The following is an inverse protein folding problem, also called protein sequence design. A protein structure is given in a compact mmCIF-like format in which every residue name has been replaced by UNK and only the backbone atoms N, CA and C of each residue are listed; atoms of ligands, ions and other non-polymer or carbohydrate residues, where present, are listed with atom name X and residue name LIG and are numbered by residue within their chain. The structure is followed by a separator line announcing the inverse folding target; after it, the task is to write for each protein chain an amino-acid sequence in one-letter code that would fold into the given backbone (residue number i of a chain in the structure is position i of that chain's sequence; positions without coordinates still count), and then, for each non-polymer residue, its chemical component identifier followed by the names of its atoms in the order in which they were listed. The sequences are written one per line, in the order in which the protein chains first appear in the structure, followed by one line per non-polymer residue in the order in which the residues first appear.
data_IF_683502019188
#
_entry.id   IF_683502019188
#
_cell.length_a   1.000
_cell.length_b   1.000
_cell.length_c   1.000
_cell.angle_alpha   90.00
_cell.angle_beta   90.00
_cell.angle_gamma   90.00
#
_symmetry.space_group_name_H-M   'P 1'
#
loop_
_entity.id
_entity.type
_entity.pdbx_description
1 polymer ?
#
# COMPACT_ATOMS: atom_id res chain seq x y z
N UNK A 1 4.35 9.33 -13.67
CA UNK A 1 4.22 9.73 -12.27
C UNK A 1 5.77 10.17 -11.75
N UNK A 2 6.81 9.23 -11.81
CA UNK A 2 8.57 9.44 -11.48
C UNK A 2 8.75 10.94 -12.38
N UNK A 3 8.63 11.05 -13.66
CA UNK A 3 9.16 12.25 -14.61
C UNK A 3 8.44 13.77 -13.41
N UNK A 4 7.24 13.47 -13.25
CA UNK A 4 6.48 14.61 -12.26
C UNK A 4 7.19 14.78 -11.25
N UNK A 5 7.29 13.89 -10.26
CA UNK A 5 8.33 13.49 -9.04
C UNK A 5 9.58 14.27 -9.47
N UNK A 6 10.15 13.52 -10.33
CA UNK A 6 11.74 14.18 -10.64
C UNK A 6 11.80 15.62 -11.33
N UNK A 7 10.57 16.13 -11.98
CA UNK A 7 11.14 17.58 -11.49
C UNK A 7 10.69 18.33 -10.94
N UNK A 8 9.72 17.94 -9.72
CA UNK A 8 9.29 18.42 -8.23
C UNK A 8 10.80 18.84 -7.83
N UNK A 9 11.67 17.29 -7.61
CA UNK A 9 13.04 17.45 -7.01
C UNK A 9 13.48 18.52 -7.78
N UNK A 10 14.03 18.44 -8.41
CA UNK A 10 14.66 19.23 -9.73
C UNK A 10 13.94 21.05 -9.01
N UNK A 11 13.03 21.11 -9.43
CA UNK A 11 12.27 22.54 -8.63
C UNK A 11 12.69 23.23 -7.84
N UNK A 12 12.26 21.98 -6.80
CA UNK A 12 12.39 22.89 -5.20
C UNK A 12 13.97 22.48 -4.38
N UNK A 13 14.80 21.81 -5.17
CA UNK A 13 15.93 21.79 -4.54
C UNK A 13 17.05 22.28 -5.23
N UNK A 14 16.93 22.66 -6.47
CA UNK A 14 17.59 23.35 -7.69
C UNK A 14 17.70 24.30 -8.27
N UNK A 15 16.28 24.45 -8.55
CA UNK A 15 16.22 25.52 -9.59
C UNK A 15 14.92 26.57 -9.21
N UNK A 16 14.33 26.53 -8.06
CA UNK A 16 13.35 27.51 -7.86
C UNK A 16 14.04 28.76 -6.87
N UNK A 17 14.25 30.06 -6.98
CA UNK A 17 14.81 30.96 -6.75
C UNK A 17 14.09 31.24 -4.89
N UNK A 18 12.28 30.61 -5.21
CA UNK A 18 11.47 31.09 -3.66
C UNK A 18 11.69 29.94 -2.79
N UNK A 19 12.41 28.88 -3.37
CA UNK A 19 12.64 27.96 -1.99
C UNK A 19 14.64 28.21 -1.82
N UNK A 20 15.12 28.21 -2.53
CA UNK A 20 16.52 28.66 -2.41
C UNK A 20 17.50 27.48 -2.35
N UNK A 21 16.91 26.34 -2.75
CA UNK A 21 17.80 25.02 -2.81
C UNK A 21 17.29 24.37 -1.08
N UNK A 22 18.25 23.43 -1.41
CA UNK A 22 18.58 22.45 0.08
C UNK A 22 18.71 23.39 1.43
N UNK A 23 19.57 24.29 0.93
CA UNK A 23 19.55 25.49 2.32
C UNK A 23 18.57 26.30 2.91
N UNK A 24 18.34 27.14 1.50
CA UNK A 24 16.90 27.53 1.48
C UNK A 24 15.97 27.14 2.20
N UNK A 25 15.07 26.03 2.01
CA UNK A 25 14.39 24.81 2.14
C UNK A 25 14.45 24.13 4.21
N UNK A 26 15.67 24.59 4.32
CA UNK A 26 16.07 24.36 5.50
C UNK A 26 15.33 25.14 6.37
N UNK A 27 16.34 26.57 6.25
CA UNK A 27 15.87 27.55 7.06
C UNK A 27 14.40 27.89 6.93
N UNK A 28 13.85 27.85 6.01
CA UNK A 28 12.28 27.89 5.59
C UNK A 28 11.48 27.59 7.06
N UNK A 29 11.90 25.85 6.65
CA UNK A 29 11.25 24.93 7.64
C UNK A 29 11.52 25.27 9.30
N UNK A 30 12.68 25.40 9.72
CA UNK A 30 13.34 25.93 10.42
C UNK A 30 12.49 27.31 11.39
N UNK A 31 12.58 28.26 10.39
CA UNK A 31 11.40 29.24 10.35
C UNK A 31 10.07 29.20 10.13
N UNK A 32 9.47 28.43 9.95
CA UNK A 32 8.12 27.50 10.10
C UNK A 32 7.60 26.88 11.38
N UNK A 33 8.70 26.24 11.74
CA UNK A 33 8.65 25.68 12.91
C UNK A 33 8.91 26.68 14.24
N UNK A 34 9.89 27.77 13.78
CA UNK A 34 9.73 28.77 14.90
C UNK A 34 8.39 29.55 14.91
N UNK A 35 7.38 30.17 13.80
CA UNK A 35 6.21 30.51 13.76
C UNK A 35 5.16 29.47 14.36
N UNK A 36 4.75 28.51 14.12
CA UNK A 36 4.03 27.76 13.97
C UNK A 36 4.52 26.10 14.50
N UNK A 37 5.05 26.08 16.01
CA UNK A 37 5.42 24.77 16.20
C UNK A 37 4.40 23.60 16.29
N UNK A 38 4.76 22.20 15.81
CA UNK A 38 4.06 21.34 16.17
C UNK A 38 4.25 21.24 17.44
N UNK A 39 3.41 21.76 18.55
CA UNK A 39 3.16 21.85 19.61
C UNK A 39 2.49 20.55 20.90
N UNK A 40 1.12 20.85 19.69
CA UNK A 40 0.29 19.56 19.95
C UNK A 40 0.39 18.62 19.57
N UNK A 41 -0.08 17.43 20.28
CA UNK A 41 -0.03 16.05 19.30
C UNK A 41 -0.79 16.43 18.75
N UNK A 42 -0.79 15.62 17.11
CA UNK A 42 -1.72 15.60 16.12
C UNK A 42 -2.82 15.37 16.69
N UNK A 43 -3.17 14.70 17.85
CA UNK A 43 -4.25 13.79 18.48
C UNK A 43 -4.37 13.80 19.94
N UNK A 44 -4.63 14.46 21.24
CA UNK A 44 -4.91 14.52 22.35
C UNK A 44 -5.70 15.83 22.91
N UNK A 45 -6.95 15.11 23.53
CA UNK A 45 -8.02 15.86 23.98
C UNK A 45 -7.14 17.11 25.13
N UNK A 46 -7.19 18.83 24.51
CA UNK A 46 -6.22 19.33 25.44
C UNK A 46 -5.03 20.28 25.30
N UNK A 47 -4.65 19.54 24.22
CA UNK A 47 -3.49 19.97 23.81
C UNK A 47 -2.27 19.84 24.68
N UNK A 48 -0.83 19.78 24.48
CA UNK A 48 0.50 20.37 24.87
C UNK A 48 0.11 20.65 26.53
N UNK A 49 0.60 19.80 27.38
CA UNK A 49 0.62 20.44 28.90
C UNK A 49 1.76 20.35 28.85
N UNK A 50 2.43 21.66 29.70
CA UNK A 50 3.68 22.31 30.04
C UNK A 50 4.21 21.19 30.83
N UNK A 51 4.99 20.61 31.25
CA UNK A 51 5.67 19.84 32.01
C UNK A 51 5.16 18.41 31.72
N UNK A 52 4.75 17.72 30.25
CA UNK A 52 4.35 16.60 30.51
C UNK A 52 4.69 15.97 28.81
N UNK A 53 6.00 15.63 28.55
CA UNK A 53 6.85 15.06 27.23
C UNK A 53 6.25 14.45 26.67
N UNK A 54 4.98 13.30 26.89
CA UNK A 54 4.08 12.71 26.01
C UNK A 54 2.88 13.25 25.37
N UNK A 55 3.21 14.62 25.98
CA UNK A 55 1.86 15.16 25.33
C UNK A 55 2.40 16.42 23.82
N UNK A 56 3.55 16.78 24.08
CA UNK A 56 4.18 17.36 22.75
C UNK A 56 4.20 16.83 21.50
N UNK A 57 3.92 17.18 20.61
CA UNK A 57 3.50 16.75 19.29
C UNK A 57 4.77 16.34 18.38
N UNK A 58 5.70 17.16 17.53
CA UNK A 58 6.81 16.77 16.67
C UNK A 58 8.06 16.92 18.42
N UNK A 59 9.06 16.41 17.86
CA UNK A 59 10.36 16.67 19.20
C UNK A 59 11.07 17.98 18.52
N UNK A 60 10.72 18.82 20.06
CA UNK A 60 10.91 20.66 19.72
C UNK A 60 9.69 21.52 18.65
N UNK A 61 8.73 20.49 18.32
CA UNK A 61 7.57 21.70 17.54
C UNK A 61 7.90 21.30 16.19
N UNK A 62 9.12 20.67 15.91
CA UNK A 62 10.02 20.73 14.60
C UNK A 62 9.29 20.19 13.93
N UNK A 63 9.24 20.35 12.11
CA UNK A 63 8.81 19.93 10.92
C UNK A 63 9.92 18.95 10.46
N UNK A 64 11.14 18.58 11.09
CA UNK A 64 12.21 18.36 10.38
C UNK A 64 12.89 16.66 12.05
N UNK A 65 11.89 16.09 12.16
CA UNK A 65 12.45 14.96 12.75
C UNK A 65 11.44 13.82 12.30
N UNK A 66 11.53 12.46 13.08
CA UNK A 66 11.04 11.89 12.93
C UNK A 66 10.46 10.90 14.46
N UNK A 67 10.71 11.87 15.56
CA UNK A 67 10.06 11.75 16.87
C UNK A 67 8.79 12.79 16.92
N UNK A 68 8.03 12.04 16.34
CA UNK A 68 6.17 12.54 15.94
C UNK A 68 5.33 11.38 16.32
N UNK A 69 5.01 11.73 17.75
CA UNK A 69 3.93 10.85 17.88
C UNK A 69 2.65 10.72 17.14
N UNK A 70 2.01 11.09 16.42
CA UNK A 70 1.32 11.18 15.30
C UNK A 70 1.58 10.39 13.99
N UNK A 71 3.30 10.68 13.16
CA UNK A 71 3.69 10.09 12.52
C UNK A 71 3.70 8.61 12.75
N UNK A 72 4.31 7.95 14.23
CA UNK A 72 4.25 7.05 14.25
C UNK A 72 2.57 6.05 14.37
N UNK A 73 1.63 6.88 15.39
CA UNK A 73 0.65 6.08 14.90
C UNK A 73 -0.48 6.23 13.43
N UNK A 74 0.29 7.02 12.55
CA UNK A 74 -0.17 7.18 11.38
C UNK A 74 0.72 5.54 10.44
N UNK A 75 1.94 5.39 10.65
CA UNK A 75 3.06 4.72 10.11
C UNK A 75 2.32 3.11 10.99
N UNK A 76 2.11 2.67 11.66
CA UNK A 76 0.77 1.84 12.38
C UNK A 76 -0.09 1.46 11.80
N UNK A 77 -0.99 2.30 11.77
CA UNK A 77 -2.16 2.52 10.89
C UNK A 77 -1.91 2.02 9.13
N UNK A 78 -1.11 2.26 8.54
CA UNK A 78 -0.22 2.45 7.42
C UNK A 78 -0.25 0.94 7.48
N UNK A 79 0.35 0.56 8.13
CA UNK A 79 1.46 -1.04 7.80
C UNK A 79 0.33 -1.86 8.10
N UNK A 80 -0.43 -1.79 9.38
CA UNK A 80 -1.66 -2.82 8.73
C UNK A 80 -2.83 -2.80 7.86
N UNK A 81 -3.02 -1.49 7.18
CA UNK A 81 -4.12 -1.41 6.26
C UNK A 81 -3.40 -1.65 4.93
N UNK A 82 -1.94 -1.48 4.93
CA UNK A 82 -1.28 -2.09 3.70
C UNK A 82 -1.38 -3.76 3.30
N UNK A 83 -0.63 -4.06 4.95
CA UNK A 83 -0.68 -5.58 4.82
C UNK A 83 -2.57 -6.25 4.24
N UNK A 84 -3.80 -5.45 4.34
CA UNK A 84 -4.74 -6.10 3.71
C UNK A 84 -4.77 -5.86 2.15
N UNK A 85 -4.46 -4.52 2.63
CA UNK A 85 -4.53 -4.18 0.42
C UNK A 85 -3.53 -4.94 -0.42
N UNK A 86 -2.47 -5.72 0.25
CA UNK A 86 -1.74 -6.67 -0.42
C UNK A 86 -2.16 -8.45 -0.28
N UNK A 87 -2.29 -8.49 0.72
CA UNK A 87 -2.57 -10.12 1.56
C UNK A 87 -4.31 -10.21 0.74
N UNK A 88 -5.35 -9.47 0.57
CA UNK A 88 -6.37 -9.66 0.38
C UNK A 88 -6.74 -9.08 -1.15
N UNK A 89 -6.30 -8.19 -1.95
CA UNK A 89 -6.30 -7.88 -2.98
C UNK A 89 -5.67 -9.02 -4.31
N UNK A 90 -7.00 -9.54 -5.01
CA UNK A 90 -6.84 -10.17 -5.84
C UNK A 90 -5.62 -9.92 -7.28
N UNK A 91 -5.59 -8.45 -7.17
CA UNK A 91 -4.94 -8.08 -8.60
C UNK A 91 -3.85 -8.35 -7.78
N UNK A 92 -3.10 -8.41 -7.20
CA UNK A 92 -1.45 -8.82 -7.17
C UNK A 92 -1.52 -10.49 -7.04
N UNK A 93 -2.31 -11.28 -6.53
CA UNK A 93 -2.09 -12.57 -6.63
C UNK A 93 -2.21 -13.42 -7.68
N UNK A 94 -2.93 -12.35 -8.78
CA UNK A 94 -3.04 -12.85 -10.49
C UNK A 94 -1.54 -12.36 -10.98
N UNK A 95 -1.25 -11.41 -10.84
CA UNK A 95 0.37 -11.07 -10.89
C UNK A 95 0.70 -12.19 -10.82
N UNK A 96 0.74 -12.20 -9.47
CA UNK A 96 1.94 -13.21 -8.80
C UNK A 96 1.75 -14.64 -9.35
N UNK A 97 0.50 -15.20 -9.80
CA UNK A 97 0.73 -16.30 -10.83
C UNK A 97 1.01 -16.64 -12.22
N UNK A 98 0.61 -15.44 -12.78
CA UNK A 98 1.16 -15.01 -14.17
C UNK A 98 2.74 -14.67 -14.20
N UNK A 99 3.43 -14.78 -13.21
CA UNK A 99 4.67 -14.31 -13.51
C UNK A 99 5.55 -15.63 -13.10
N UNK A 100 7.08 -16.07 -13.80
CA UNK A 100 7.49 -17.12 -13.59
C UNK A 100 8.36 -16.98 -12.14
N UNK A 101 8.40 -18.50 -11.23
CA UNK A 101 8.85 -18.37 -9.97
C UNK A 101 10.18 -17.40 -9.75
N UNK A 102 10.83 -17.89 -10.42
CA UNK A 102 12.59 -16.94 -10.55
C UNK A 102 12.46 -15.61 -10.70
N UNK A 103 11.41 -14.92 -11.71
CA UNK A 103 11.43 -13.39 -12.02
C UNK A 103 10.23 -12.56 -10.92
N UNK A 104 9.45 -13.68 -10.21
CA UNK A 104 8.61 -13.20 -9.51
C UNK A 104 8.57 -12.22 -7.72
N UNK A 105 9.64 -12.91 -7.86
CA UNK A 105 10.61 -12.53 -5.77
C UNK A 105 11.15 -11.37 -6.27
N UNK A 106 11.80 -11.33 -6.95
CA UNK A 106 12.93 -10.14 -7.45
C UNK A 106 12.19 -9.10 -7.58
N UNK A 107 11.22 -9.36 -8.64
CA UNK A 107 10.04 -7.96 -9.54
C UNK A 107 9.51 -7.61 -7.76
N UNK A 108 8.65 -8.10 -6.95
CA UNK A 108 8.21 -7.92 -6.32
C UNK A 108 8.73 -7.14 -5.32
N UNK A 109 10.31 -7.52 -4.87
CA UNK A 109 11.10 -6.60 -3.97
C UNK A 109 11.49 -5.52 -4.93
N UNK A 110 12.20 -5.32 -6.12
CA UNK A 110 12.59 -4.22 -6.44
C UNK A 110 11.43 -3.12 -6.81
N UNK A 111 9.97 -3.86 -7.10
CA UNK A 111 8.62 -2.93 -7.10
C UNK A 111 8.44 -2.40 -5.74
N UNK A 112 8.48 -3.11 -4.60
CA UNK A 112 8.39 -2.58 -4.04
C UNK A 112 9.18 -0.92 -2.84
N UNK A 113 10.75 -1.54 -3.27
CA UNK A 113 11.77 -0.48 -3.23
C UNK A 113 11.50 0.74 -4.38
N UNK A 114 11.15 0.21 -5.64
CA UNK A 114 10.47 1.50 -6.53
C UNK A 114 9.24 2.27 -5.66
N UNK A 115 8.42 1.35 -5.16
CA UNK A 115 7.19 2.20 -4.67
C UNK A 115 7.21 2.93 -3.27
N UNK A 116 8.48 2.72 -2.57
CA UNK A 116 8.12 3.57 -1.84
C UNK A 116 9.16 4.51 -1.68
N UNK A 117 9.73 5.26 -2.80
CA UNK A 117 10.69 5.92 -3.12
C UNK A 117 9.56 7.48 -3.66
N UNK A 118 8.09 6.73 -3.80
CA UNK A 118 7.38 7.63 -4.44
C UNK A 118 6.86 8.70 -3.00
N UNK A 119 6.14 8.21 -2.38
CA UNK A 119 5.82 9.01 -0.85
C UNK A 119 6.67 9.47 -0.16
N UNK A 120 8.18 8.59 0.07
CA UNK A 120 9.10 9.28 1.02
C UNK A 120 10.03 10.05 -0.12
N UNK A 121 10.13 10.52 -1.29
CA UNK A 121 10.41 11.47 -2.14
C UNK A 121 9.05 12.92 -2.23
N UNK A 122 8.06 12.52 -2.17
CA UNK A 122 6.98 13.44 -2.04
C UNK A 122 6.55 14.44 -0.93
N UNK A 123 6.97 13.30 0.17
CA UNK A 123 6.88 14.19 1.13
C UNK A 123 7.78 14.80 1.43
N UNK A 124 9.11 14.78 1.04
CA UNK A 124 9.99 15.44 1.68
C UNK A 124 10.60 16.40 0.39
N UNK A 125 9.71 16.38 -0.46
CA UNK A 125 9.91 17.21 -1.50
C UNK A 125 8.51 18.63 -1.30
N UNK A 126 7.14 18.03 -1.73
CA UNK A 126 6.25 18.79 -1.94
C UNK A 126 5.48 18.74 -0.45
N UNK A 127 5.36 17.90 0.57
CA UNK A 127 5.02 18.26 1.46
C UNK A 127 5.37 19.01 2.03
N UNK A 128 7.01 19.07 2.34
CA UNK A 128 7.69 20.48 3.36
C UNK A 128 7.70 21.62 2.23
N UNK A 129 7.61 21.58 1.41
CA UNK A 129 7.18 22.80 0.44
C UNK A 129 5.96 23.49 0.77
N UNK A 130 4.87 22.94 1.11
CA UNK A 130 3.75 22.88 1.55
C UNK A 130 3.65 23.87 3.15
N UNK A 131 4.65 23.51 3.82
CA UNK A 131 5.33 23.79 5.43
C UNK A 131 6.30 25.37 4.84
N UNK A 132 7.00 25.07 4.10
CA UNK A 132 8.14 26.25 3.69
C UNK A 132 7.47 27.35 3.02
N UNK A 133 6.65 27.53 2.31
CA UNK A 133 5.90 28.28 1.46
C UNK A 133 4.52 29.08 2.16
N UNK A 134 4.31 28.80 3.61
CA UNK A 134 3.32 29.10 4.12
C UNK A 134 1.81 29.07 3.47
N UNK A 135 1.79 27.60 2.67
CA UNK A 135 0.18 27.40 2.28
C UNK A 135 -1.19 27.40 2.75
N UNK A 136 -1.38 28.40 2.59
CA UNK A 136 -2.47 28.48 3.69
C UNK A 136 -3.75 27.11 3.26
N UNK A 137 -3.36 26.02 3.55
CA UNK A 137 -4.70 25.22 3.42
C UNK A 137 -5.59 25.25 5.21
N UNK A 138 -7.25 24.99 5.10
CA UNK A 138 -8.20 24.46 5.88
C UNK A 138 -7.85 22.71 6.09
N UNK A 139 -7.80 22.40 7.27
CA UNK A 139 -8.36 21.16 7.76
C UNK A 139 -8.65 20.41 6.77
N UNK A 140 -10.04 20.76 6.47
CA UNK A 140 -10.34 19.92 5.87
C UNK A 140 -10.06 19.75 3.72
N UNK A 141 -9.03 20.63 3.50
CA UNK A 141 -8.51 20.75 1.95
C UNK A 141 -6.95 19.55 2.38
N UNK A 142 -6.64 19.66 3.93
CA UNK A 142 -5.33 18.42 4.05
C UNK A 142 -6.22 17.25 3.77
N UNK A 143 -7.18 17.13 4.63
CA UNK A 143 -8.16 15.65 4.90
C UNK A 143 -8.70 15.50 3.45
N UNK A 144 -8.94 16.12 2.59
CA UNK A 144 -9.36 15.78 0.60
C UNK A 144 -7.74 15.71 0.09
N UNK A 145 -6.58 15.51 0.72
CA UNK A 145 -5.44 15.32 0.26
C UNK A 145 -4.61 16.53 -0.83
N UNK A 146 -5.32 18.15 -0.58
CA UNK A 146 -4.90 18.87 -1.46
C UNK A 146 -3.64 19.64 -1.11
N UNK A 147 -2.84 18.85 -0.57
CA UNK A 147 -1.41 19.45 0.26
C UNK A 147 -0.48 19.72 -1.18
N UNK A 148 -0.44 18.25 -1.73
CA UNK A 148 0.54 18.58 -2.88
C UNK A 148 0.16 19.08 -3.74
N UNK A 149 -1.40 19.25 -4.62
CA UNK A 149 -1.82 19.78 -5.96
C UNK A 149 -1.32 21.30 -5.18
N UNK A 150 -1.78 21.89 -3.81
CA UNK A 150 -1.84 23.04 -3.43
C UNK A 150 -0.44 23.69 -3.77
N UNK A 151 0.81 23.19 -3.11
CA UNK A 151 2.28 23.33 -2.82
C UNK A 151 2.70 23.50 -4.61
N UNK A 152 2.10 22.48 -5.18
CA UNK A 152 2.97 22.31 -6.83
C UNK A 152 2.18 23.68 -7.61
N UNK A 153 0.84 24.46 -6.83
CA UNK A 153 0.42 25.45 -7.81
C UNK A 153 1.14 26.79 -7.21
N UNK A 154 1.63 27.04 -5.70
CA UNK A 154 2.24 28.28 -5.39
C UNK A 154 3.51 27.96 -5.73
N UNK A 155 4.41 26.66 -5.74
CA UNK A 155 5.45 26.60 -6.92
C UNK A 155 5.81 26.79 -7.84
N UNK A 156 5.00 26.54 -8.61
CA UNK A 156 4.85 26.04 -10.62
C UNK A 156 3.75 26.41 -11.19
N UNK A 157 2.94 27.17 -10.66
CA UNK A 157 2.09 27.97 -10.84
C UNK A 157 0.94 26.66 -11.43
N UNK A 158 0.45 27.08 -12.90
CA UNK A 158 -0.51 26.34 -13.69
C UNK A 158 0.26 24.88 -13.60
N UNK A 159 1.36 25.34 -14.14
CA UNK A 159 2.00 23.89 -14.78
C UNK A 159 2.00 23.07 -13.69
N UNK A 160 2.44 23.39 -12.56
CA UNK A 160 2.26 22.28 -11.49
C UNK A 160 1.57 22.00 -11.13
N UNK A 161 0.28 22.35 -11.42
CA UNK A 161 -1.32 21.79 -11.21
C UNK A 161 -2.06 20.51 -11.73
N UNK A 162 -1.39 20.92 -13.30
CA UNK A 162 -1.46 20.11 -14.53
C UNK A 162 -0.68 18.92 -13.88
N UNK A 163 0.74 18.97 -13.92
CA UNK A 163 1.53 18.03 -14.03
C UNK A 163 0.80 16.81 -12.20
N UNK A 164 0.54 17.61 -11.25
CA UNK A 164 -0.03 16.73 -10.13
C UNK A 164 -1.68 15.82 -10.85
N UNK A 165 -2.40 16.76 -11.55
CA UNK A 165 -3.69 16.25 -11.99
C UNK A 165 -3.19 15.11 -13.23
N UNK A 166 -2.11 15.61 -13.93
CA UNK A 166 -1.94 14.22 -14.87
C UNK A 166 -1.01 12.96 -14.79
N UNK A 167 -0.76 13.62 -13.24
CA UNK A 167 0.10 11.82 -11.96
C UNK A 167 -1.37 11.49 -11.63
N UNK A 168 -1.85 12.41 -11.04
CA UNK A 168 -3.00 11.72 -10.21
C UNK A 168 -3.84 10.84 -11.37
N UNK A 169 -4.17 11.30 -12.47
CA UNK A 169 -4.80 10.34 -13.27
C UNK A 169 -4.29 9.21 -14.05
N UNK A 170 -3.08 9.59 -14.25
CA UNK A 170 -2.50 8.25 -14.60
C UNK A 170 -2.48 7.11 -13.53
N UNK A 171 -2.23 7.22 -11.94
CA UNK A 171 -1.99 6.46 -11.39
C UNK A 171 -3.72 5.74 -10.53
N UNK A 172 -4.93 6.62 -10.78
CA UNK A 172 -5.96 6.04 -10.69
C UNK A 172 -6.38 5.54 -11.58
N UNK A 173 -6.57 5.78 -12.99
CA UNK A 173 -6.79 5.14 -14.16
C UNK A 173 -5.52 3.61 -14.09
N UNK A 174 -4.54 3.56 -13.74
CA UNK A 174 -3.95 2.43 -14.14
C UNK A 174 -4.47 1.55 -12.71
N UNK A 175 -4.37 1.70 -11.58
CA UNK A 175 -5.15 1.26 -10.41
C UNK A 175 -6.46 0.75 -10.50
N UNK A 176 -7.49 1.57 -10.68
CA UNK A 176 -8.76 1.15 -11.56
C UNK A 176 -8.91 0.10 -12.35
N UNK A 177 -8.27 0.25 -13.55
CA UNK A 177 -7.65 -1.08 -14.69
C UNK A 177 -7.53 -2.34 -13.90
N UNK A 178 -6.59 -2.48 -12.54
CA UNK A 178 -6.32 -3.62 -11.97
C UNK A 178 -7.39 -4.24 -11.06
N UNK A 179 -7.89 -3.18 -10.51
CA UNK A 179 -9.77 -3.57 -9.70
C UNK A 179 -10.38 -4.16 -10.33
N UNK A 180 -11.01 -3.40 -11.33
CA UNK A 180 -11.75 -3.85 -12.35
C UNK A 180 -11.79 -5.39 -12.78
N UNK A 181 -10.61 -6.04 -13.11
CA UNK A 181 -10.13 -6.97 -13.65
C UNK A 181 -10.22 -8.15 -12.81
N UNK A 182 -9.52 -7.79 -11.37
CA UNK A 182 -9.47 -8.27 -9.99
C UNK A 182 -10.95 -8.75 -9.53
N UNK A 183 -11.90 -7.61 -9.34
CA UNK A 183 -13.40 -8.04 -8.90
C UNK A 183 -14.15 -8.79 -10.49
N UNK A 184 -13.94 -8.51 -11.14
CA UNK A 184 -14.43 -9.30 -12.43
C UNK A 184 -14.51 -10.96 -12.74
N UNK A 185 -12.89 -11.02 -11.76
CA UNK A 185 -12.42 -12.63 -12.10
C UNK A 185 -13.15 -13.29 -10.51
N UNK A 186 -13.12 -12.72 -9.75
CA UNK A 186 -13.74 -13.08 -8.25
C UNK A 186 -15.36 -12.99 -8.96
N UNK A 187 -16.22 -12.51 -9.37
CA UNK A 187 -17.61 -13.16 -9.47
C UNK A 187 -17.77 -13.63 -10.63
N UNK A 188 -16.25 -13.72 -11.86
CA UNK A 188 -16.64 -15.04 -12.95
C UNK A 188 -15.98 -16.49 -12.45
N UNK A 189 -15.26 -16.41 -11.88
CA UNK A 189 -14.68 -17.92 -11.28
C UNK A 189 -15.19 -18.28 -10.00
N UNK A 190 -15.11 -17.67 -9.53
CA UNK A 190 -15.57 -17.87 -7.81
C UNK A 190 -17.03 -17.87 -7.30
N UNK A 191 -17.86 -17.08 -7.82
CA UNK A 191 -19.00 -17.02 -7.44
C UNK A 191 -19.65 -17.61 -9.28
N UNK A 192 -19.55 -17.23 -10.30
CA UNK A 192 -20.62 -17.61 -11.42
C UNK A 192 -20.18 -18.86 -11.78
N UNK A 193 -19.26 -19.54 -12.17
CA UNK A 193 -18.35 -20.74 -12.26
C UNK A 193 -18.97 -21.76 -11.17
N UNK A 194 -18.54 -21.65 -9.87
CA UNK A 194 -19.02 -22.11 -9.11
C UNK A 194 -19.86 -22.63 -8.38
N UNK A 195 -20.57 -22.04 -8.43
CA UNK A 195 -22.08 -22.21 -7.57
C UNK A 195 -22.95 -22.06 -8.93
N UNK A 196 -22.96 -21.04 -10.15
CA UNK A 196 -23.93 -21.21 -11.18
C UNK A 196 -23.72 -21.69 -12.48
N UNK A 197 -23.10 -21.94 -12.42
CA UNK A 197 -22.49 -22.22 -14.23
C UNK A 197 -21.64 -23.52 -13.87
N UNK A 198 -20.67 -24.72 -13.22
CA UNK A 198 -19.85 -25.32 -13.20
C UNK A 198 -19.00 -25.51 -14.55
N UNK A 199 -19.95 -25.35 -15.52
CA UNK A 199 -19.68 -26.07 -17.04
C UNK A 199 -18.95 -24.91 -18.22
N UNK A 200 -18.96 -23.99 -17.14
CA UNK A 200 -19.18 -22.57 -18.67
C UNK A 200 -18.09 -22.47 -19.01
N UNK A 201 -18.44 -22.41 -20.84
CA UNK A 201 -17.29 -22.03 -21.94
C UNK A 201 -16.30 -21.13 -20.97
N UNK A 202 -15.34 -20.93 -21.63
CA UNK A 202 -14.55 -19.58 -21.79
C UNK A 202 -14.93 -18.57 -22.33
N UNK A 203 -16.02 -18.75 -23.50
CA UNK A 203 -16.58 -17.76 -24.40
C UNK A 203 -17.74 -16.90 -23.45
N UNK A 204 -18.49 -17.68 -22.48
CA UNK A 204 -19.75 -17.60 -21.28
C UNK A 204 -19.00 -16.68 -19.91
N UNK A 205 -17.49 -17.29 -19.95
CA UNK A 205 -16.55 -16.65 -18.77
C UNK A 205 -16.24 -15.38 -19.35
N UNK A 206 -15.68 -15.07 -20.15
CA UNK A 206 -15.76 -13.79 -21.09
C UNK A 206 -16.61 -12.70 -21.26
N UNK A 207 -18.10 -13.16 -21.61
CA UNK A 207 -19.35 -12.32 -21.30
C UNK A 207 -19.48 -11.92 -20.42
N UNK A 208 -19.60 -12.83 -19.22
CA UNK A 208 -19.60 -12.85 -17.68
C UNK A 208 -18.32 -11.62 -16.81
N UNK A 209 -17.72 -11.72 -17.17
CA UNK A 209 -16.51 -10.76 -17.02
C UNK A 209 -16.67 -9.54 -17.26
N UNK A 210 -17.05 -9.35 -18.43
CA UNK A 210 -17.16 -7.72 -18.83
C UNK A 210 -18.33 -7.17 -18.62
N UNK A 211 -19.16 -7.88 -18.51
CA UNK A 211 -21.19 -7.34 -17.75
C UNK A 211 -20.29 -7.06 -16.10
N UNK A 212 -19.60 -7.94 -15.44
CA UNK A 212 -18.97 -7.29 -14.20
C UNK A 212 -18.38 -6.50 -14.17
N UNK A 213 -17.29 -5.87 -15.35
CA UNK A 213 -16.57 -4.46 -15.35
C UNK A 213 -17.15 -3.47 -15.33
N UNK A 214 -17.94 -3.37 -16.46
CA UNK A 214 -19.33 -1.82 -16.58
C UNK A 214 -19.60 -1.76 -15.36
N UNK A 215 -20.32 -3.16 -15.11
CA UNK A 215 -21.65 -2.74 -13.86
C UNK A 215 -20.98 -2.42 -12.22
N UNK A 216 -19.57 -3.35 -12.38
CA UNK A 216 -18.66 -2.62 -11.06
C UNK A 216 -18.24 -1.34 -11.42
N UNK A 217 -17.80 -0.80 -12.44
CA UNK A 217 -17.00 0.42 -12.62
C UNK A 217 -18.19 1.17 -12.52
N UNK A 218 -19.77 1.03 -13.16
CA UNK A 218 -20.08 1.87 -12.39
C UNK A 218 -20.62 2.01 -11.37
N UNK A 219 -20.54 1.06 -10.22
CA UNK A 219 -20.85 1.05 -9.52
C UNK A 219 -20.60 1.62 -8.13
N UNK A 220 -19.23 1.74 -8.34
CA UNK A 220 -17.69 2.18 -7.79
C UNK A 220 -18.11 3.82 -7.93
N UNK A 221 -18.26 4.09 -9.40
CA UNK A 221 -18.59 5.53 -9.53
C UNK A 221 -19.50 6.18 -8.96
N UNK A 222 -20.67 5.56 -8.78
CA UNK A 222 -22.21 5.65 -7.77
C UNK A 222 -21.46 5.83 -6.35
N UNK A 223 -20.71 4.62 -5.59
CA UNK A 223 -20.39 4.78 -4.50
C UNK A 223 -19.50 5.59 -4.08
N UNK A 224 -18.45 6.00 -4.95
CA UNK A 224 -17.89 7.42 -4.53
C UNK A 224 -18.59 8.80 -4.49
N UNK A 225 -19.70 8.70 -5.24
CA UNK A 225 -20.32 10.15 -5.22
C UNK A 225 -21.17 10.17 -3.82
N UNK A 226 -21.68 9.06 -3.76
CA UNK A 226 -22.39 8.92 -2.27
C UNK A 226 -21.56 8.92 -1.10
N UNK A 227 -20.19 8.20 -1.03
CA UNK A 227 -19.37 8.37 0.27
C UNK A 227 -19.07 10.01 -0.05
N UNK A 228 -18.81 10.37 -0.97
CA UNK A 228 -18.45 11.75 -1.05
C UNK A 228 -19.32 12.85 -0.24
N UNK A 229 -20.63 12.58 -0.96
CA UNK A 229 -22.21 13.32 -0.20
C UNK A 229 -22.14 13.12 1.00
N UNK A 230 -21.53 12.38 1.71
CA UNK A 230 -21.69 11.88 3.07
C UNK A 230 -20.07 12.63 4.03
N UNK A 231 -19.34 13.42 3.16
CA UNK A 231 -18.35 14.05 3.76
C UNK A 231 -17.10 13.16 4.39
N UNK A 232 -17.24 11.68 3.94
CA UNK A 232 -16.02 10.82 4.09
C UNK A 232 -15.14 11.02 3.05
N UNK A 233 -13.77 12.03 3.97
CA UNK A 233 -12.19 11.94 3.52
C UNK A 233 -11.91 10.77 2.74
N UNK A 234 -11.43 11.39 1.81
CA UNK A 234 -10.14 10.13 1.02
C UNK A 234 -9.38 9.37 2.56
N UNK A 235 -8.39 10.56 3.38
CA UNK A 235 -7.94 10.15 4.77
C UNK A 235 -8.84 9.28 5.71
N UNK A 236 -9.82 9.70 5.46
CA UNK A 236 -11.04 8.84 6.19
C UNK A 236 -11.08 7.28 6.03
N UNK A 237 -11.13 7.04 4.59
CA UNK A 237 -11.51 6.04 4.06
C UNK A 237 -9.93 5.28 3.84
N UNK A 238 -9.15 5.60 3.61
CA UNK A 238 -7.66 5.54 3.67
C UNK A 238 -7.54 4.66 5.59
N UNK A 239 -7.80 4.86 6.02
CA UNK A 239 -7.36 4.63 7.51
C UNK A 239 -8.53 3.80 7.99
N UNK A 240 -9.41 3.96 7.73
CA UNK A 240 -10.63 2.80 7.69
C UNK A 240 -10.33 1.74 7.48
N UNK A 241 -9.89 1.37 5.88
CA UNK A 241 -9.10 0.38 5.15
C UNK A 241 -9.29 -1.10 5.59
N UNK A 242 -8.27 -0.85 6.59
CA UNK A 242 -7.29 -2.32 7.90
C UNK A 242 -8.25 -2.70 8.94
N UNK A 243 -9.31 -1.93 9.10
CA UNK A 243 -10.61 -2.54 9.58
C UNK A 243 -11.50 -2.96 9.24
N UNK A 244 -11.56 -2.81 7.82
CA UNK A 244 -12.68 -3.81 7.61
C UNK A 244 -11.87 -5.20 6.93
N UNK A 245 -10.82 -4.62 6.34
CA UNK A 245 -9.93 -6.15 5.86
C UNK A 245 -8.75 -6.80 6.13
N UNK A 246 -8.50 -6.02 7.40
CA UNK A 246 -7.21 -6.54 7.56
C UNK A 246 -7.15 -8.00 8.67
N UNK A 247 -8.40 -8.07 9.03
CA UNK A 247 -9.08 -9.31 9.85
C UNK A 247 -8.55 -10.71 8.97
N UNK A 248 -8.68 -10.50 7.78
CA UNK A 248 -8.19 -11.48 6.84
C UNK A 248 -7.02 -11.71 6.51
N UNK A 249 -5.69 -11.53 6.83
CA UNK A 249 -4.37 -11.15 5.87
C UNK A 249 -4.23 -12.40 6.82
N UNK A 250 -3.79 -12.33 8.62
CA UNK A 250 -3.21 -13.38 9.22
C UNK A 250 -3.67 -14.87 8.88
N UNK A 251 -5.08 -14.91 8.31
CA UNK A 251 -5.85 -16.15 8.08
C UNK A 251 -5.34 -16.60 6.71
N UNK A 252 -5.76 -16.02 5.66
CA UNK A 252 -4.68 -16.13 4.34
C UNK A 252 -3.51 -16.37 4.85
N UNK A 253 -2.58 -15.66 5.35
CA UNK A 253 -1.22 -16.30 5.14
C UNK A 253 -1.19 -17.46 5.89
N UNK A 254 -1.44 -17.99 6.93
CA UNK A 254 -1.76 -19.07 7.67
C UNK A 254 -1.93 -20.58 6.93
N UNK A 255 -3.19 -20.17 6.10
CA UNK A 255 -3.46 -21.06 4.79
C UNK A 255 -2.23 -21.61 3.89
N UNK A 256 -1.97 -20.80 3.68
CA UNK A 256 -0.62 -21.19 2.50
C UNK A 256 0.64 -21.75 3.53
N UNK A 257 1.15 -20.97 4.52
CA UNK A 257 2.19 -21.36 5.10
C UNK A 257 2.59 -22.33 6.02
N UNK A 258 1.08 -22.96 6.80
CA UNK A 258 1.06 -23.59 7.84
C UNK A 258 -0.39 -25.11 7.81
N UNK A 259 0.83 -25.81 7.89
CA UNK A 259 -0.23 -27.27 7.77
C UNK A 259 -1.29 -27.66 8.45
N UNK A 260 -1.35 -27.24 9.73
CA UNK A 260 -2.63 -26.75 10.96
C UNK A 260 -3.25 -25.97 10.83
N UNK A 261 -3.75 -25.21 9.90
CA UNK A 261 -4.58 -24.11 9.41
C UNK A 261 -5.65 -24.44 9.29
N UNK A 262 -7.02 -24.77 9.76
CA UNK A 262 -8.22 -25.35 10.06
C UNK A 262 -9.10 -24.52 8.91
N UNK A 263 -10.19 -24.99 8.66
CA UNK A 263 -11.27 -24.25 7.76
C UNK A 263 -11.73 -23.61 8.83
N UNK A 264 -12.37 -24.20 10.20
CA UNK A 264 -12.53 -23.25 11.61
C UNK A 264 -12.18 -22.06 11.82
N UNK A 265 -10.57 -22.42 11.94
CA UNK A 265 -9.74 -21.16 12.86
C UNK A 265 -9.65 -20.11 11.61
N UNK A 266 -9.61 -20.80 10.17
CA UNK A 266 -9.02 -19.31 9.02
C UNK A 266 -10.66 -18.66 8.95
N UNK A 267 -11.49 -19.13 8.68
CA UNK A 267 -13.07 -18.55 8.91
C UNK A 267 -13.54 -17.67 10.10
N UNK A 268 -13.29 -18.57 11.67
CA UNK A 268 -13.05 -18.06 12.75
C UNK A 268 -12.73 -16.61 12.81
N UNK A 269 -10.86 -16.90 12.51
CA UNK A 269 -10.17 -15.89 12.59
C UNK A 269 -10.81 -14.59 11.94
N UNK A 270 -11.33 -14.67 10.44
CA UNK A 270 -11.27 -13.58 9.54
C UNK A 270 -12.62 -13.01 9.72
N UNK A 271 -14.13 -13.80 10.51
CA UNK A 271 -15.24 -13.47 10.74
C UNK A 271 -15.31 -12.89 12.01
N UNK A 272 -14.66 -13.55 13.09
CA UNK A 272 -14.63 -12.90 14.50
C UNK A 272 -13.85 -12.01 14.57
N UNK A 273 -12.68 -11.94 14.11
CA UNK A 273 -11.55 -10.74 13.92
C UNK A 273 -11.83 -9.37 13.67
N UNK A 274 -12.92 -9.31 12.20
CA UNK A 274 -13.87 -7.87 11.89
C UNK A 274 -14.94 -7.58 12.85
N UNK A 275 -15.38 -8.27 13.55
CA UNK A 275 -16.58 -8.09 14.56
C UNK A 275 -15.49 -7.61 15.86
N UNK A 276 -14.97 -7.91 16.18
CA UNK A 276 -13.73 -7.65 17.28
C UNK A 276 -13.41 -5.77 16.94
N UNK A 277 -12.88 -6.08 15.71
CA UNK A 277 -12.52 -4.65 15.22
C UNK A 277 -13.25 -3.15 15.20
N UNK A 278 -14.20 -4.21 14.63
CA UNK A 278 -15.48 -2.93 14.44
C UNK A 278 -15.97 -2.60 16.03
N UNK A 279 -15.89 -3.87 17.05
CA UNK A 279 -16.34 -2.95 18.09
C UNK A 279 -15.80 -2.21 18.54
N UNK A 280 -14.44 -2.27 18.47
CA UNK A 280 -13.20 -1.86 18.86
C UNK A 280 -13.47 -0.38 18.53
N UNK A 281 -13.53 -0.05 17.27
CA UNK A 281 -13.65 1.05 16.65
C UNK A 281 -14.33 1.76 16.97
N UNK A 282 -15.67 1.48 16.96
CA UNK A 282 -16.51 2.09 17.63
C UNK A 282 -16.58 2.47 18.81
N UNK A 283 -16.22 1.52 19.85
CA UNK A 283 -16.11 1.44 21.21
C UNK A 283 -15.41 2.58 21.56
N UNK A 284 -13.67 2.82 21.34
CA UNK A 284 -12.78 3.50 21.38
C UNK A 284 -13.67 5.07 21.04
N UNK A 285 -14.42 5.25 19.83
CA UNK A 285 -14.89 6.66 19.34
C UNK A 285 -15.80 6.86 20.37
N UNK A 286 -16.53 6.19 20.68
CA UNK A 286 -17.44 6.65 21.58
C UNK A 286 -17.12 6.84 22.96
N UNK A 287 -15.50 6.41 23.35
CA UNK A 287 -14.63 6.51 24.57
C UNK A 287 -14.34 7.98 24.48
N UNK A 288 -13.66 8.58 23.60
CA UNK A 288 -13.33 9.58 22.92
C UNK A 288 -14.32 11.06 23.05
N UNK A 289 -15.23 10.62 22.73
CA UNK A 289 -16.21 11.63 22.40
C UNK A 289 -17.48 11.82 22.97
N UNK A 290 -17.03 11.49 24.38
CA UNK A 290 -18.27 11.66 25.48
C UNK A 290 -19.32 10.88 24.98
N UNK A 291 -19.45 9.48 24.11
CA UNK A 291 -20.71 8.59 24.31
C UNK A 291 -21.29 9.03 22.61
N UNK A 292 -20.50 10.01 21.84
CA UNK A 292 -20.79 10.30 20.56
C UNK A 292 -20.05 9.41 19.33
N UNK A 293 -20.88 9.06 18.41
CA UNK A 293 -20.29 8.02 17.29
C UNK A 293 -20.87 8.68 15.92
N UNK A 294 -20.05 9.48 15.76
CA UNK A 294 -20.49 10.18 14.05
C UNK A 294 -18.65 10.31 13.54
N UNK A 295 -18.79 10.76 12.54
CA UNK A 295 -17.78 10.48 11.21
C UNK A 295 -16.33 11.17 12.21
N UNK A 296 -16.51 12.46 12.66
CA UNK A 296 -15.55 13.41 13.35
C UNK A 296 -14.94 11.86 14.72
N UNK A 297 -15.40 11.83 15.20
CA UNK A 297 -15.28 10.78 16.76
C UNK A 297 -14.40 9.29 15.98
N UNK A 298 -15.11 8.70 15.06
CA UNK A 298 -14.53 7.42 14.13
C UNK A 298 -13.60 7.74 13.50
N UNK A 299 -13.62 9.00 13.00
CA UNK A 299 -12.03 9.90 12.11
C UNK A 299 -10.82 9.55 13.34
N UNK A 300 -10.99 9.74 14.31
CA UNK A 300 -9.84 9.60 15.57
C UNK A 300 -8.90 8.83 15.18
N UNK A 301 -7.73 9.09 15.72
CA UNK A 301 -6.27 8.28 15.22
C UNK A 301 -6.30 7.17 15.79
N UNK A 302 -6.81 7.42 17.44
CA UNK A 302 -7.22 6.33 18.61
C UNK A 302 -8.16 5.30 18.42
N UNK A 303 -9.45 5.12 17.43
CA UNK A 303 -10.25 4.72 16.93
C UNK A 303 -10.09 3.81 16.09
N UNK A 304 -8.91 4.98 14.86
CA UNK A 304 -8.31 4.24 13.76
C UNK A 304 -7.34 3.02 14.37
N UNK A 305 -6.46 3.73 14.98
CA UNK A 305 -5.10 2.78 15.62
C UNK A 305 -5.71 1.72 16.44
N UNK A 306 -6.07 1.50 17.30
CA UNK A 306 -6.94 0.43 17.65
C UNK A 306 -7.78 -0.29 17.17
N UNK A 307 -8.85 0.28 16.14
CA UNK A 307 -9.65 -0.76 14.86
C UNK A 307 -8.44 -1.49 14.80
N UNK A 308 -7.53 -0.93 13.99
CA UNK A 308 -6.64 -1.90 13.09
C UNK A 308 -5.62 -2.93 13.32
N UNK A 309 -5.19 -2.48 14.76
CA UNK A 309 -4.34 -3.15 15.31
C UNK A 309 -5.13 -4.36 15.71
N UNK A 310 -6.46 -4.60 16.38
CA UNK A 310 -7.52 -5.74 16.95
C UNK A 310 -7.56 -6.48 15.49
N UNK A 311 -7.98 -5.65 14.44
CA UNK A 311 -8.68 -6.94 13.25
C UNK A 311 -7.37 -7.49 13.03
N UNK A 312 -5.77 -7.06 12.57
CA UNK A 312 -5.03 -8.37 12.66
C UNK A 312 -4.78 -9.32 13.55
N UNK A 313 -4.36 -8.73 14.86
CA UNK A 313 -3.87 -9.25 15.76
C UNK A 313 -5.09 -10.23 16.37
N UNK A 314 -6.14 -10.12 16.88
CA UNK A 314 -7.26 -10.45 17.17
C UNK A 314 -7.38 -11.74 16.27
N UNK A 315 -7.46 -11.70 15.08
CA UNK A 315 -7.86 -12.79 13.46
C UNK A 315 -6.76 -13.29 13.86
N UNK A 316 -5.79 -13.53 14.05
CA UNK A 316 -4.66 -13.83 13.76
C UNK A 316 -4.64 -15.07 15.19
N UNK A 317 -4.68 -14.39 16.03
CA UNK A 317 -5.04 -15.39 17.74
C UNK A 317 -5.84 -16.27 17.70
N UNK A 318 -6.91 -15.79 17.23
CA UNK A 318 -7.99 -16.80 17.05
C UNK A 318 -8.20 -18.09 16.09
N UNK A 319 -7.50 -17.60 15.00
CA UNK A 319 -7.03 -18.33 13.83
C UNK A 319 -6.17 -19.54 14.01
N UNK A 320 -5.15 -18.84 15.11
CA UNK A 320 -3.98 -19.88 15.63
C UNK A 320 -4.80 -21.38 16.86
N UNK A 321 -5.51 -20.08 17.36
CA UNK A 321 -5.69 -20.50 18.70
C UNK A 321 -6.78 -22.37 18.57
N UNK A 322 -7.90 -21.70 17.62
CA UNK A 322 -8.96 -22.85 17.44
C UNK A 322 -8.20 -23.73 16.14
N UNK A 323 -6.96 -23.43 15.41
CA UNK A 323 -6.85 -24.15 14.51
C UNK A 323 -5.90 -25.69 15.18
N UNK A 324 -4.96 -25.32 16.43
CA UNK A 324 -3.94 -25.79 17.44
C UNK A 324 -5.65 -26.71 18.43
N UNK A 325 -6.37 -25.94 18.89
CA UNK A 325 -7.75 -26.50 19.36
C UNK A 325 -8.44 -27.91 18.65
N UNK A 326 -8.43 -27.98 17.09
CA UNK A 326 -8.59 -29.04 16.29
C UNK A 326 -7.81 -29.89 15.55
N UNK A 327 -6.25 -30.02 16.20
CA UNK A 327 -4.98 -30.25 16.08
C UNK A 327 -5.33 -31.33 14.26
N UNK A 328 -5.62 -30.33 13.52
CA UNK A 328 -5.53 -30.78 12.15
C UNK A 328 -4.44 -30.92 11.51
N UNK A 329 -3.59 -31.96 10.40
CA UNK A 329 -2.40 -31.92 9.84
C UNK A 329 -3.10 -31.97 8.53
N UNK A 330 -2.88 -30.62 7.45
CA UNK A 330 -3.54 -31.11 5.95
C UNK A 330 -2.17 -31.74 5.60
N UNK A 331 -2.29 -32.45 4.45
CA UNK A 331 -1.23 -32.75 3.61
C UNK A 331 -1.30 -32.47 2.42
N UNK A 332 0.18 -31.44 2.22
CA UNK A 332 0.20 -30.72 1.06
C UNK A 332 0.24 -31.21 -0.46
N UNK A 333 0.07 -32.32 -0.55
CA UNK A 333 0.01 -33.41 -1.45
C UNK A 333 -1.33 -33.30 -2.06
N UNK A 334 -2.12 -33.63 -1.30
CA UNK A 334 -3.61 -33.36 -1.65
C UNK A 334 -3.99 -32.19 -2.51
N UNK A 335 -3.11 -30.72 -2.39
CA UNK A 335 -3.55 -29.88 -3.10
C UNK A 335 -3.29 -29.90 -4.72
N UNK A 336 -2.66 -31.04 -5.54
CA UNK A 336 -2.29 -30.97 -6.65
C UNK A 336 -3.80 -31.64 -7.30
N UNK A 337 -3.91 -32.50 -6.65
CA UNK A 337 -5.17 -33.26 -6.73
C UNK A 337 -6.10 -32.69 -7.20
N UNK A 338 -6.72 -31.44 -6.38
CA UNK A 338 -7.67 -30.82 -6.42
C UNK A 338 -7.52 -29.24 -7.14
N UNK A 339 -6.67 -29.02 -8.02
CA UNK A 339 -6.22 -28.01 -9.07
C UNK A 339 -6.82 -28.13 -10.21
N UNK A 340 -7.41 -27.53 -10.71
CA UNK A 340 -8.49 -28.09 -11.99
C UNK A 340 -8.05 -26.68 -12.71
N UNK A 341 -7.03 -26.78 -13.28
CA UNK A 341 -6.40 -25.67 -14.71
C UNK A 341 -8.03 -25.55 -15.55
N UNK A 342 -8.49 -23.98 -15.86
CA UNK A 342 -9.09 -24.47 -16.53
C UNK A 342 -8.38 -24.45 -18.41
N UNK A 343 -8.51 -25.27 -18.37
CA UNK A 343 -7.86 -25.83 -20.07
C UNK A 343 -9.15 -25.64 -21.37
N UNK A 344 -8.89 -24.32 -21.29
CA UNK A 344 -9.66 -24.19 -22.48
C UNK A 344 -8.59 -23.69 -23.98
N UNK A 345 -8.36 -24.98 -24.66
CA UNK A 345 -8.22 -25.19 -26.34
C UNK A 345 -6.21 -24.60 -25.97
N UNK A 346 -5.31 -25.85 -25.00
CA UNK A 346 -4.75 -26.53 -25.76
C UNK A 346 -4.69 -27.84 -25.82
N UNK A 347 -3.82 -28.83 -27.03
CA UNK A 347 -4.21 -30.53 -27.17
C UNK A 347 -3.61 -31.24 -25.92
N UNK A 348 -4.48 -31.80 -25.02
CA UNK A 348 -3.81 -32.93 -24.29
C UNK A 348 -3.43 -34.21 -25.30
N UNK A 349 -1.82 -34.05 -24.83
CA UNK A 349 -1.45 -35.49 -25.58
C UNK A 349 0.28 -34.67 -25.45
N UNK A 350 1.10 -36.18 -24.58
CA UNK A 350 2.25 -35.90 -24.54
C UNK A 350 3.38 -35.11 -23.74
N UNK A 351 3.36 -34.45 -22.75
CA UNK A 351 4.61 -34.15 -21.75
C UNK A 351 4.33 -34.94 -20.59
N UNK A 352 4.30 -36.15 -20.08
CA UNK A 352 4.49 -36.86 -19.05
C UNK A 352 6.43 -36.49 -18.21
N UNK A 353 7.17 -36.87 -18.45
CA UNK A 353 8.56 -36.86 -18.21
C UNK A 353 8.89 -35.68 -18.22
N UNK A 354 8.84 -34.81 -19.27
CA UNK A 354 9.23 -33.27 -19.30
C UNK A 354 8.96 -32.60 -18.17
N UNK A 355 6.93 -32.75 -18.11
CA UNK A 355 6.47 -31.64 -16.90
C UNK A 355 6.74 -32.51 -15.99
N UNK A 356 7.40 -33.58 -15.59
CA UNK A 356 7.89 -33.98 -14.32
C UNK A 356 9.23 -33.27 -13.47
N UNK A 357 10.01 -33.50 -14.84
CA UNK A 357 11.58 -33.17 -14.49
C UNK A 357 11.45 -30.87 -14.41
N UNK A 358 10.29 -30.62 -15.39
CA UNK A 358 10.24 -28.94 -14.98
C UNK A 358 9.39 -28.85 -13.36
N UNK A 359 8.77 -29.72 -13.03
CA UNK A 359 7.58 -29.67 -11.79
C UNK A 359 9.02 -30.08 -10.37
N UNK A 360 9.91 -30.56 -11.10
CA UNK A 360 11.07 -30.76 -9.92
C UNK A 360 11.80 -29.69 -9.94
N UNK A 361 12.31 -28.66 -11.15
CA UNK A 361 13.19 -28.11 -11.34
C UNK A 361 12.45 -26.61 -10.65
N UNK A 362 11.35 -26.67 -10.89
CA UNK A 362 10.46 -25.72 -10.13
C UNK A 362 10.50 -25.18 -9.08
N UNK A 363 10.59 -26.58 -8.38
CA UNK A 363 9.99 -27.03 -7.19
C UNK A 363 11.53 -26.38 -6.00
N UNK A 364 12.76 -26.62 -6.54
CA UNK A 364 14.15 -26.35 -6.00
C UNK A 364 14.01 -24.95 -6.36
N UNK A 365 13.72 -24.56 -7.62
CA UNK A 365 13.62 -22.84 -8.15
C UNK A 365 12.73 -21.87 -6.71
N UNK A 366 11.86 -22.66 -6.62
CA UNK A 366 10.82 -22.32 -6.34
C UNK A 366 11.02 -22.10 -4.14
N UNK A 367 11.82 -23.36 -3.74
CA UNK A 367 12.30 -23.15 -2.75
C UNK A 367 13.81 -22.40 -2.28
N UNK A 368 14.59 -21.96 -3.04
CA UNK A 368 15.60 -21.30 -3.26
C UNK A 368 14.91 -19.73 -3.51
N UNK A 369 13.53 -19.20 -3.82
CA UNK A 369 13.03 -18.12 -4.39
C UNK A 369 12.66 -17.96 -2.91
N UNK A 370 11.96 -18.55 -2.25
CA UNK A 370 11.18 -18.70 -0.88
C UNK A 370 12.19 -18.10 0.11
N UNK A 371 13.18 -18.83 0.27
CA UNK A 371 14.40 -18.77 0.78
C UNK A 371 15.25 -17.08 0.57
N UNK A 372 15.23 -16.60 -0.43
CA UNK A 372 15.74 -15.57 -0.66
C UNK A 372 14.60 -14.64 -0.41
N UNK A 373 13.21 -14.65 -0.65
CA UNK A 373 11.89 -14.13 -0.21
C UNK A 373 12.32 -13.27 0.91
N UNK A 374 11.84 -14.43 1.95
CA UNK A 374 11.95 -14.64 3.38
C UNK A 374 12.98 -13.54 3.77
N UNK A 375 14.40 -14.25 3.27
CA UNK A 375 15.59 -13.18 3.73
C UNK A 375 15.42 -12.13 3.27
N UNK A 376 15.07 -11.78 2.05
CA UNK A 376 15.60 -9.99 1.59
C UNK A 376 13.83 -9.16 1.35
N UNK A 377 12.92 -9.69 1.98
CA UNK A 377 11.77 -8.78 2.35
C UNK A 377 12.15 -8.62 3.87
N UNK A 378 12.35 -10.14 4.78
CA UNK A 378 12.34 -9.50 6.17
C UNK A 378 13.81 -8.82 6.48
N UNK A 379 15.08 -8.55 6.08
CA UNK A 379 15.94 -7.33 6.11
C UNK A 379 15.21 -6.42 5.73
N UNK A 380 14.60 -6.12 4.95
CA UNK A 380 14.05 -4.81 4.11
C UNK A 380 12.92 -4.71 5.30
N UNK A 381 12.02 -4.88 5.90
CA UNK A 381 11.22 -5.01 6.68
C UNK A 381 11.65 -4.14 8.29
N UNK A 382 12.81 -5.13 8.62
CA UNK A 382 13.40 -4.81 9.40
C UNK A 382 14.26 -2.93 9.48
N UNK A 383 15.02 -3.15 8.02
CA UNK A 383 15.92 -1.84 7.86
C UNK A 383 14.76 -0.60 7.96
N UNK A 384 13.83 -0.94 7.46
CA UNK A 384 12.91 0.19 6.95
C UNK A 384 11.12 0.70 7.90
N UNK A 385 11.42 -0.44 8.87
CA UNK A 385 10.10 -0.14 9.95
C UNK A 385 10.70 -0.17 11.26
N UNK A 386 12.08 -1.00 11.43
CA UNK A 386 12.42 -0.70 12.44
C UNK A 386 13.82 -0.01 12.54
N UNK A 387 14.81 -0.34 11.85
CA UNK A 387 16.48 0.24 11.86
C UNK A 387 16.25 1.53 11.96
N UNK A 388 15.08 2.06 10.68
CA UNK A 388 15.71 3.24 10.54
C UNK A 388 14.55 4.00 11.42
N UNK A 389 13.78 4.18 10.96
CA UNK A 389 12.58 4.56 11.82
C UNK A 389 12.45 4.91 13.86
N UNK A 390 12.77 4.03 13.95
CA UNK A 390 13.28 3.63 15.64
C UNK A 390 13.92 4.88 16.12
N UNK A 391 15.31 4.67 16.19
CA UNK A 391 16.41 5.23 16.62
C UNK A 391 16.28 6.64 16.30
N UNK A 392 15.76 6.88 15.16
CA UNK A 392 15.36 8.81 14.99
C UNK A 392 14.18 9.04 15.86
N UNK A 393 13.33 8.14 16.19
CA UNK A 393 12.14 8.55 17.09
C UNK A 393 12.54 8.50 18.26
N UNK A 394 13.21 7.30 18.70
CA UNK A 394 12.99 7.30 20.20
C UNK A 394 14.32 8.35 20.91
N UNK A 395 15.36 8.99 19.82
CA UNK A 395 16.75 10.06 20.33
C UNK A 395 15.72 11.30 19.98
N UNK A 396 14.39 11.60 20.08
CA UNK A 396 14.39 12.99 19.70
C UNK A 396 15.15 13.72 18.84
N UNK A 397 15.55 13.33 17.86
CA UNK A 397 16.84 13.96 17.01
C UNK A 397 15.71 15.28 15.98
N UNK A 398 16.21 16.61 16.60
CA UNK A 398 16.07 17.48 15.14
C UNK A 398 17.10 17.48 14.10
N UNK A 399 16.77 17.42 13.49
CA UNK A 399 17.80 17.43 12.11
C UNK A 399 18.30 18.52 11.89
N UNK A 400 19.49 18.74 11.74
CA UNK A 400 20.64 19.87 11.63
C UNK A 400 20.75 19.65 9.81
N UNK A 401 21.03 20.86 9.87
CA UNK A 401 21.58 21.24 7.81
C UNK A 401 21.96 20.21 6.84
N UNK A 402 22.80 19.42 8.29
CA UNK A 402 23.73 18.38 7.28
C UNK A 402 23.67 16.76 7.46
N UNK A 403 22.32 16.92 8.41
CA UNK A 403 21.62 15.65 8.51
C UNK A 403 20.55 15.96 7.30
N UNK A 404 19.74 16.88 7.47
CA UNK A 404 18.71 17.31 6.35
C UNK A 404 19.32 16.87 4.85
N UNK A 405 20.51 17.25 4.41
CA UNK A 405 20.95 17.32 3.78
C UNK A 405 20.84 15.99 2.77
N UNK A 406 21.79 15.10 4.14
CA UNK A 406 22.00 13.97 3.76
C UNK A 406 20.09 12.77 3.33
N UNK A 407 19.46 13.61 4.15
CA UNK A 407 17.93 13.31 4.02
C UNK A 407 17.75 13.31 2.71
N UNK A 408 17.57 14.93 2.23
CA UNK A 408 17.29 14.85 0.59
C UNK A 408 18.26 14.64 -0.18
N UNK A 409 19.39 13.95 0.26
CA UNK A 409 20.34 13.31 -0.95
C UNK A 409 19.82 11.93 -0.90
N UNK A 410 19.57 10.78 0.05
CA UNK A 410 18.71 10.24 0.22
C UNK A 410 17.83 9.87 -0.81
N UNK A 411 16.13 10.97 -0.49
CA UNK A 411 15.47 10.88 -1.39
C UNK A 411 15.67 11.02 -3.13
N UNK A 412 16.54 12.01 -3.06
CA UNK A 412 16.82 12.37 -4.92
C UNK A 412 17.62 10.79 -5.35
N UNK A 413 18.59 10.31 -4.51
CA UNK A 413 19.61 8.91 -5.03
C UNK A 413 18.30 8.06 -5.30
N UNK A 414 17.62 7.40 -4.27
CA UNK A 414 16.46 6.52 -4.11
C UNK A 414 15.62 6.73 -5.52
N UNK A 415 14.43 8.01 -5.32
CA UNK A 415 13.68 8.33 -6.88
C UNK A 415 14.40 7.83 -7.87
N UNK A 416 15.61 8.46 -8.51
CA UNK A 416 16.30 8.50 -9.33
C UNK A 416 17.06 7.35 -9.93
N UNK A 417 17.05 6.21 -9.26
CA UNK A 417 17.52 4.82 -9.20
C UNK A 417 15.83 4.52 -9.94
N UNK A 418 14.98 4.36 -8.84
CA UNK A 418 13.78 4.24 -9.06
C UNK A 418 13.00 4.16 -10.31
N UNK A 419 12.72 5.47 -10.34
CA UNK A 419 12.87 6.33 -11.72
C UNK A 419 13.77 5.18 -13.21
N UNK A 420 15.00 5.12 -12.95
CA UNK A 420 16.15 4.51 -14.18
C UNK A 420 15.58 3.45 -14.02
N UNK A 421 14.94 2.92 -12.98
CA UNK A 421 14.97 1.08 -13.25
C UNK A 421 13.09 0.53 -13.80
N UNK A 422 12.54 1.63 -13.25
CA UNK A 422 10.75 1.37 -13.88
C UNK A 422 10.68 1.70 -14.92
N UNK A 423 11.27 2.79 -16.07
CA UNK A 423 11.53 3.53 -17.20
C UNK A 423 12.54 2.58 -18.16
N UNK A 424 13.46 2.05 -17.72
CA UNK A 424 14.31 1.83 -18.78
C UNK A 424 14.74 0.07 -18.72
N UNK A 425 14.41 -0.53 -17.48
CA UNK A 425 14.61 -1.68 -17.06
C UNK A 425 13.41 -2.68 -18.12
N UNK A 426 12.13 -2.28 -18.19
CA UNK A 426 11.35 -3.15 -19.41
C UNK A 426 11.41 -2.95 -20.48
N UNK A 427 12.35 -1.53 -20.87
CA UNK A 427 12.45 -1.47 -22.58
C UNK A 427 14.00 -2.77 -22.55
N UNK A 428 14.66 -2.31 -21.39
CA UNK A 428 15.81 -3.49 -21.65
C UNK A 428 15.75 -4.95 -21.60
N UNK A 429 14.70 -5.42 -20.73
CA UNK A 429 13.76 -6.95 -21.16
C UNK A 429 12.94 -6.89 -22.23
N UNK A 430 12.08 -6.49 -22.58
CA UNK A 430 12.12 -6.17 -23.72
C UNK A 430 12.32 -6.24 -25.26
N UNK A 431 13.68 -6.44 -25.08
CA UNK A 431 14.29 -5.26 -26.75
C UNK A 431 14.40 -6.87 -27.22
N UNK A 432 14.58 -7.96 -27.27
CA UNK A 432 14.02 -8.73 -28.44
C UNK A 432 12.97 -9.25 -28.72
N UNK A 433 11.73 -8.80 -28.30
CA UNK A 433 10.54 -8.62 -28.35
C UNK A 433 10.26 -7.46 -29.59
N UNK A 434 10.36 -5.92 -28.71
CA UNK A 434 10.83 -5.45 -29.57
C UNK A 434 11.43 -5.14 -30.79
N UNK A 435 12.25 -5.95 -30.69
CA UNK A 435 13.17 -5.83 -32.27
C UNK A 435 13.19 -7.15 -33.04
N UNK A 436 12.19 -7.68 -32.24
CA UNK A 436 11.62 -8.96 -33.59
C UNK A 436 9.85 -8.65 -33.80
N UNK A 437 9.76 -7.35 -33.27
CA UNK A 437 7.63 -6.72 -33.87
C UNK A 437 8.51 -5.69 -34.82
N UNK A 438 10.02 -5.01 -34.77
CA UNK A 438 10.34 -3.94 -35.57
C UNK A 438 10.92 -4.96 -36.56
N UNK A 439 11.57 -5.73 -36.66
CA UNK A 439 12.24 -6.46 -37.52
C UNK A 439 11.14 -7.32 -39.27
N UNK A 440 9.64 -7.01 -38.24
CA UNK A 440 8.79 -7.24 -39.36
C UNK A 440 8.59 -8.66 -39.70
N UNK A 441 9.40 -9.61 -39.05
CA UNK A 441 9.59 -11.29 -38.74
C UNK A 441 8.30 -11.63 -38.63
N UNK A 442 7.18 -12.56 -39.03
CA UNK A 442 6.13 -13.21 -38.25
C UNK A 442 6.84 -14.37 -37.62
N UNK A 443 6.27 -14.25 -36.28
CA UNK A 443 6.05 -15.64 -35.69
C UNK A 443 5.57 -16.69 -36.83
N UNK A 444 6.37 -17.76 -36.94
CA UNK A 444 6.18 -19.20 -37.56
C UNK A 444 5.41 -19.82 -35.97
N UNK A 445 3.88 -20.26 -36.43
CA UNK A 445 3.11 -20.44 -35.55
C UNK A 445 3.43 -21.65 -34.82
#
# INVERSE_FOLDING_TARGET
IFIVILTFVATVFFLSPITGGIEGMYNKLVEAASLNPVISPTFAEGGAVEGDPSTYGNAMGAYLTMASAGGLIFGVINIVGNFGTVFVDQAYWQRAIAAQPSSTVKGFLLGGMCWFAIPFTLATTMGLTAVALDVELTPEQVQLGLTVPAAASVLMGEIGAIMVLVMLFMAVTSAGSAELIAVSSLLTYDIYRTYKNPNATGKQLLKVSRAVIVAFGLGMGALAVVLLGMGLSLGFVYLAMGILIGSAVIPIALTIIWNRTTRAGAVAGALVGVCLSLTTWTSVAASEADGVIDIASLGGAFPMLYGNVVAILSSGLICVIISLAQNKKYDWKELDKHMSLVTDDMEQHEITATEAAKREQDEEQLKKAFKFSVRGGGILTLICVVFWPMPLYFSGYVFDFGFYGLWVGIAIAWVSIASAIIIFMPIVEARKGIAKVASGKKAMG
#
